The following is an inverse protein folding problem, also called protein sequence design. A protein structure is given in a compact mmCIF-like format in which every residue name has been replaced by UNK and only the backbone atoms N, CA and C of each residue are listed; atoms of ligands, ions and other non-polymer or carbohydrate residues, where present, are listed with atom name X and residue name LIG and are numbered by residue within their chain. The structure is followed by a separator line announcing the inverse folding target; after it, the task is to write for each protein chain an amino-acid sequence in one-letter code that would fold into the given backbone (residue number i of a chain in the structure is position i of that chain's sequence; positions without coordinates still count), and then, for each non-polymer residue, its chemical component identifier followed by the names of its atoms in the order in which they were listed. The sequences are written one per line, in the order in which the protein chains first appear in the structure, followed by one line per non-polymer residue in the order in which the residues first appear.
data_IF_812202904612
#
_entry.id   IF_812202904612
#
_cell.length_a   1.000
_cell.length_b   1.000
_cell.length_c   1.000
_cell.angle_alpha   90.00
_cell.angle_beta   90.00
_cell.angle_gamma   90.00
#
_symmetry.space_group_name_H-M   'P 1'
#
loop_
_entity.id
_entity.type
_entity.pdbx_description
1 polymer ?
#
# COMPACT_ATOMS: atom_id res chain seq x y z
N UNK A 1 -8.93 -10.19 9.75
CA UNK A 1 -9.87 -10.94 9.76
C UNK A 1 -10.06 -11.78 8.86
N UNK A 2 -8.88 -12.11 7.52
CA UNK A 2 -8.97 -13.08 6.71
C UNK A 2 -7.91 -14.50 7.24
N UNK A 3 -7.04 -13.66 8.11
CA UNK A 3 -6.39 -14.80 9.28
C UNK A 3 -7.59 -16.23 9.96
N UNK A 4 -8.11 -14.93 10.78
CA UNK A 4 -9.46 -16.13 11.52
C UNK A 4 -10.41 -16.65 10.90
N UNK A 5 -10.98 -16.01 9.68
CA UNK A 5 -11.54 -16.89 8.35
C UNK A 5 -11.05 -17.97 8.17
N UNK A 6 -9.49 -17.95 7.57
CA UNK A 6 -8.69 -18.96 7.35
C UNK A 6 -8.62 -20.34 8.18
N UNK A 7 -8.49 -20.27 9.59
CA UNK A 7 -8.34 -21.05 10.65
C UNK A 7 -9.57 -21.35 11.91
N UNK A 8 -10.79 -20.52 11.34
CA UNK A 8 -12.20 -21.10 11.75
C UNK A 8 -13.22 -21.26 10.66
N UNK A 9 -12.85 -21.59 9.85
CA UNK A 9 -13.86 -22.03 8.44
C UNK A 9 -15.02 -22.97 9.19
N UNK A 10 -14.61 -23.86 9.88
CA UNK A 10 -15.59 -24.83 10.59
C UNK A 10 -16.27 -24.16 12.15
N UNK A 11 -15.96 -23.41 12.06
CA UNK A 11 -16.86 -22.68 13.74
C UNK A 11 -17.76 -22.10 13.26
N UNK A 12 -18.04 -21.46 12.23
CA UNK A 12 -18.68 -20.33 12.00
C UNK A 12 -18.38 -19.13 11.92
N UNK A 13 -18.97 -17.85 10.89
CA UNK A 13 -18.98 -16.85 11.31
C UNK A 13 -19.59 -15.95 12.50
N UNK A 14 -18.31 -15.69 13.56
CA UNK A 14 -18.71 -14.08 14.69
C UNK A 14 -19.47 -13.23 14.18
N UNK A 15 -20.48 -12.85 14.90
CA UNK A 15 -20.63 -11.66 14.88
C UNK A 15 -20.22 -10.02 15.25
N UNK A 16 -20.13 -9.19 14.06
CA UNK A 16 -19.37 -8.02 13.77
C UNK A 16 -17.61 -8.23 13.40
N UNK A 17 -16.87 -9.16 12.93
CA UNK A 17 -15.85 -9.89 12.78
C UNK A 17 -14.58 -8.27 12.66
N UNK A 18 -14.76 -7.44 11.72
CA UNK A 18 -14.36 -6.65 11.40
C UNK A 18 -14.14 -5.22 12.84
N UNK A 19 -14.94 -4.98 13.40
CA UNK A 19 -15.12 -4.13 13.92
C UNK A 19 -14.38 -4.91 15.60
N UNK A 20 -14.39 -5.72 15.96
CA UNK A 20 -13.71 -6.88 17.29
C UNK A 20 -11.58 -6.88 16.77
N UNK A 21 -11.65 -6.95 15.15
CA UNK A 21 -10.32 -7.16 14.70
C UNK A 21 -9.52 -5.56 15.05
N UNK A 22 -10.71 -4.54 14.42
CA UNK A 22 -10.21 -2.98 14.88
C UNK A 22 -9.74 -3.08 16.42
N UNK A 23 -10.63 -3.28 16.94
CA UNK A 23 -10.87 -3.08 18.27
C UNK A 23 -9.72 -3.49 19.06
N UNK A 24 -8.96 -4.80 19.14
CA UNK A 24 -8.17 -5.88 19.19
C UNK A 24 -6.82 -5.10 18.59
N UNK A 25 -6.52 -4.78 17.42
CA UNK A 25 -5.23 -3.80 16.35
C UNK A 25 -4.93 -2.98 17.48
N UNK A 26 -5.81 -1.97 17.64
CA UNK A 26 -5.34 -0.76 18.69
C UNK A 26 -5.69 -0.66 19.63
N UNK A 27 -6.18 -1.75 20.55
CA UNK A 27 -6.03 -1.67 22.13
C UNK A 27 -4.48 -2.95 22.48
N UNK A 28 -4.49 -3.60 21.60
CA UNK A 28 -2.74 -4.94 22.16
C UNK A 28 -1.69 -4.44 20.94
N UNK A 29 -1.95 -4.03 19.80
CA UNK A 29 -1.02 -3.80 19.23
C UNK A 29 -0.61 -2.48 18.35
N UNK A 30 -1.17 -1.75 18.91
CA UNK A 30 -0.98 -0.21 18.75
C UNK A 30 0.67 0.11 19.27
N UNK A 31 1.26 -0.29 20.15
CA UNK A 31 2.76 0.13 20.12
C UNK A 31 3.68 -0.46 18.47
N UNK A 32 3.57 -1.79 18.65
CA UNK A 32 3.98 -2.29 17.44
C UNK A 32 3.66 -1.61 16.26
N UNK A 33 2.73 -1.23 15.75
CA UNK A 33 1.82 -0.50 14.95
C UNK A 33 2.95 1.29 14.84
N UNK A 34 2.59 2.12 15.71
CA UNK A 34 3.73 3.42 15.61
C UNK A 34 4.87 2.89 15.49
N UNK A 35 5.64 1.71 16.05
CA UNK A 35 6.61 1.60 16.03
C UNK A 35 7.18 1.37 14.68
N UNK A 36 6.58 0.35 14.15
CA UNK A 36 7.12 0.48 12.59
C UNK A 36 6.58 1.60 11.50
N UNK A 37 5.32 2.10 11.77
CA UNK A 37 4.97 3.74 11.10
C UNK A 37 6.39 4.53 11.63
N UNK A 38 6.81 4.77 12.48
CA UNK A 38 8.04 5.44 12.72
C UNK A 38 9.97 5.40 12.01
N UNK A 39 9.47 3.93 11.89
CA UNK A 39 10.71 3.78 11.37
C UNK A 39 10.63 3.94 9.58
N UNK A 40 9.38 4.24 9.30
CA UNK A 40 9.33 4.64 7.62
C UNK A 40 9.28 6.24 7.94
N UNK A 41 8.58 6.52 8.73
CA UNK A 41 8.74 8.04 8.94
C UNK A 41 9.91 8.90 8.75
N UNK A 42 11.45 8.05 10.30
CA UNK A 42 12.53 8.76 9.61
C UNK A 42 12.95 8.48 8.52
N UNK A 43 12.83 7.47 8.19
CA UNK A 43 13.87 7.10 6.82
C UNK A 43 13.09 8.49 6.00
N UNK A 44 11.59 8.45 5.56
CA UNK A 44 11.14 9.70 4.81
C UNK A 44 11.93 10.82 5.26
N UNK A 45 11.68 11.22 6.30
CA UNK A 45 12.04 12.56 6.77
C UNK A 45 13.65 12.46 6.37
N UNK A 46 14.14 11.32 6.32
CA UNK A 46 15.87 11.71 6.04
C UNK A 46 15.99 11.91 4.84
N UNK A 47 14.95 11.26 3.73
CA UNK A 47 14.95 11.64 2.55
C UNK A 47 15.03 12.94 1.76
N UNK A 48 13.52 13.85 2.93
CA UNK A 48 13.02 14.99 2.26
C UNK A 48 14.50 16.27 2.67
N UNK A 49 15.06 15.67 4.02
CA UNK A 49 16.60 16.81 4.32
C UNK A 49 17.66 16.55 3.23
N UNK A 50 18.07 15.31 2.99
CA UNK A 50 18.94 15.17 1.83
C UNK A 50 18.76 15.91 0.64
N UNK A 51 17.21 16.14 -0.23
CA UNK A 51 16.66 16.75 -1.16
C UNK A 51 16.78 18.06 -0.49
N UNK A 52 16.43 18.58 0.23
CA UNK A 52 16.79 20.12 0.32
C UNK A 52 18.07 20.19 0.63
N UNK A 53 18.52 19.60 1.02
CA UNK A 53 20.00 20.06 1.38
C UNK A 53 20.97 20.19 -0.17
N UNK A 54 20.24 19.05 -0.78
CA UNK A 54 20.25 19.13 -2.72
C UNK A 54 20.20 20.24 -3.36
N UNK A 55 19.49 20.52 -3.19
CA UNK A 55 18.36 21.35 -3.90
C UNK A 55 19.16 23.12 -3.70
N UNK A 56 19.88 22.79 -1.92
CA UNK A 56 20.33 24.40 -1.36
C UNK A 56 21.87 24.37 -1.98
N UNK A 57 22.36 23.48 -1.88
CA UNK A 57 23.59 23.22 -2.51
C UNK A 57 23.87 23.56 -4.14
N UNK A 58 22.95 23.32 -4.90
CA UNK A 58 22.99 23.33 -6.04
C UNK A 58 22.50 25.12 -6.73
N UNK A 59 21.92 25.79 -6.24
CA UNK A 59 22.20 27.00 -5.58
C UNK A 59 23.27 27.36 -5.57
N UNK A 60 24.45 27.16 -4.97
CA UNK A 60 25.10 27.53 -4.48
C UNK A 60 26.76 27.48 -4.63
N UNK A 61 26.49 26.73 -5.11
CA UNK A 61 27.87 25.78 -5.94
C UNK A 61 27.70 26.09 -7.66
N UNK A 62 28.78 26.87 -7.58
CA UNK A 62 29.17 27.47 -9.28
C UNK A 62 29.55 26.20 -9.84
N UNK A 63 29.28 25.94 -10.96
CA UNK A 63 29.06 24.87 -12.41
C UNK A 63 30.55 24.02 -12.33
N UNK A 64 31.35 24.11 -11.91
CA UNK A 64 32.53 23.01 -12.17
C UNK A 64 32.47 22.02 -10.83
N UNK A 65 32.53 22.23 -9.83
CA UNK A 65 32.18 21.58 -7.92
C UNK A 65 30.59 20.85 -8.54
N UNK A 66 30.01 20.82 -9.40
CA UNK A 66 29.14 20.20 -9.22
C UNK A 66 28.31 18.61 -9.30
N UNK A 67 29.13 18.20 -10.44
CA UNK A 67 29.45 16.82 -10.72
C UNK A 67 29.22 15.85 -10.07
N UNK A 68 30.82 15.89 -9.02
CA UNK A 68 30.84 15.10 -8.12
C UNK A 68 29.74 14.88 -6.78
N UNK A 69 29.50 15.98 -6.42
CA UNK A 69 28.63 16.25 -5.80
C UNK A 69 26.83 15.60 -6.21
N UNK A 70 26.50 16.05 -6.82
CA UNK A 70 25.26 15.46 -7.51
C UNK A 70 25.73 14.05 -7.81
N UNK A 71 26.79 13.40 -7.71
CA UNK A 71 26.61 11.74 -7.62
C UNK A 71 26.52 10.90 -6.39
N UNK A 72 27.44 11.71 -5.72
CA UNK A 72 26.91 11.66 -3.99
C UNK A 72 25.41 11.48 -3.34
N UNK A 73 25.24 12.30 -3.61
CA UNK A 73 23.44 12.83 -3.16
C UNK A 73 22.84 11.97 -3.82
N UNK A 74 23.18 11.84 -5.32
CA UNK A 74 22.19 10.47 -6.22
C UNK A 74 22.15 8.79 -5.53
N UNK A 75 23.44 9.03 -5.29
CA UNK A 75 23.62 7.43 -4.49
C UNK A 75 23.17 7.66 -2.57
N UNK A 76 23.14 8.45 -1.88
CA UNK A 76 22.41 8.60 -1.07
C UNK A 76 21.02 8.69 -1.34
N UNK A 77 20.08 9.49 -2.16
CA UNK A 77 18.90 9.41 -2.81
C UNK A 77 18.54 7.97 -2.65
N UNK A 78 19.40 7.31 -3.76
CA UNK A 78 18.92 5.94 -4.36
C UNK A 78 19.07 4.75 -3.05
N UNK A 79 20.20 5.12 -2.16
CA UNK A 79 20.49 4.39 -0.83
C UNK A 79 18.69 4.21 -0.05
N UNK A 80 18.55 5.19 0.54
CA UNK A 80 17.50 5.98 1.58
C UNK A 80 16.39 5.19 0.43
N UNK A 81 15.98 5.61 -0.32
CA UNK A 81 14.62 4.78 -1.34
C UNK A 81 14.71 3.40 -1.64
N UNK A 82 15.64 2.80 -1.46
CA UNK A 82 15.77 1.42 -1.44
C UNK A 82 15.71 0.98 0.27
N UNK A 83 16.30 1.47 1.03
CA UNK A 83 15.54 1.37 2.28
C UNK A 83 14.22 1.74 2.87
N UNK A 84 13.29 2.42 2.19
CA UNK A 84 12.20 3.11 2.52
C UNK A 84 11.25 1.87 2.05
N UNK A 85 11.78 1.47 0.72
CA UNK A 85 10.57 0.32 -0.27
C UNK A 85 11.25 -1.47 0.30
N UNK A 86 12.67 -1.40 1.24
CA UNK A 86 12.53 -3.09 1.64
C UNK A 86 11.97 -2.51 3.40
N UNK A 87 11.82 -1.50 3.83
CA UNK A 87 11.30 -1.20 5.12
C UNK A 87 9.40 -1.48 5.25
N UNK A 88 9.12 -0.56 4.06
CA UNK A 88 7.49 -1.26 3.99
C UNK A 88 7.69 -2.24 3.58
N UNK A 89 7.62 -3.11 2.66
CA UNK A 89 8.13 -4.49 2.40
C UNK A 89 7.81 -5.05 3.75
N UNK A 90 8.97 -5.23 4.53
CA UNK A 90 9.24 -5.50 5.90
C UNK A 90 7.66 -5.23 6.44
N UNK A 91 7.84 -3.92 7.07
CA UNK A 91 6.46 -3.35 7.75
C UNK A 91 5.34 -4.34 7.51
N UNK A 92 5.48 -4.37 6.05
CA UNK A 92 3.81 -5.59 5.66
C UNK A 92 3.58 -7.01 6.12
N UNK A 93 4.71 -7.74 6.19
CA UNK A 93 4.83 -8.67 6.82
C UNK A 93 4.83 -8.77 8.00
N UNK A 94 5.48 -8.07 8.76
CA UNK A 94 5.31 -8.00 9.86
C UNK A 94 4.12 -7.68 10.68
N UNK A 95 3.74 -6.79 10.08
CA UNK A 95 2.02 -6.64 10.49
C UNK A 95 1.14 -7.88 10.49
N UNK A 96 1.21 -8.82 9.47
CA UNK A 96 0.40 -9.74 9.26
C UNK A 96 1.05 -10.62 10.19
N UNK A 97 2.12 -10.77 10.95
CA UNK A 97 2.94 -11.72 11.58
C UNK A 97 2.50 -11.44 12.80
N UNK A 98 2.33 -9.87 12.96
CA UNK A 98 1.43 -9.87 14.56
C UNK A 98 0.45 -10.27 14.38
N UNK A 99 -0.65 -10.12 13.49
CA UNK A 99 -2.11 -10.23 13.82
C UNK A 99 -2.09 -11.88 13.52
N UNK A 100 -1.37 -12.30 13.38
CA UNK A 100 -1.64 -14.39 13.41
C UNK A 100 -1.40 -14.96 14.46
N UNK A 101 0.41 -14.39 14.90
CA UNK A 101 1.30 -14.60 15.93
C UNK A 101 0.64 -13.99 17.72
N UNK A 102 0.60 -12.38 17.67
CA UNK A 102 0.35 -11.26 18.22
C UNK A 102 1.90 -11.34 18.99
N UNK A 103 2.83 -11.05 18.51
CA UNK A 103 4.18 -11.41 18.21
C UNK A 103 4.72 -9.82 18.88
N UNK A 104 6.28 -9.50 19.68
CA UNK A 104 6.16 -7.80 19.17
C UNK A 104 6.97 -7.91 17.70
N UNK A 105 6.99 -6.76 17.35
CA UNK A 105 7.06 -6.02 16.13
C UNK A 105 8.85 -6.42 14.89
N UNK A 106 9.62 -6.94 15.91
CA UNK A 106 10.82 -7.25 15.29
C UNK A 106 10.98 -8.27 15.51
N UNK A 107 10.26 -9.25 16.74
CA UNK A 107 10.29 -10.63 16.44
C UNK A 107 9.72 -11.12 15.27
N UNK A 108 8.27 -10.06 14.93
CA UNK A 108 7.27 -10.37 14.13
C UNK A 108 7.56 -10.20 12.48
N UNK A 109 8.97 -8.93 12.62
CA UNK A 109 9.32 -8.56 11.44
C UNK A 109 10.69 -9.54 10.73
N UNK A 110 11.33 -9.96 11.87
CA UNK A 110 12.48 -11.55 11.42
C UNK A 110 11.91 -12.35 11.01
N UNK A 111 10.52 -13.01 11.72
CA UNK A 111 9.90 -14.10 11.16
C UNK A 111 8.75 -14.38 9.82
N UNK A 112 8.66 -12.85 9.86
CA UNK A 112 7.81 -12.75 8.65
C UNK A 112 8.60 -12.92 7.39
N UNK A 113 9.57 -11.80 7.69
CA UNK A 113 10.47 -11.98 6.58
C UNK A 113 11.30 -13.50 6.08
N UNK A 114 11.51 -14.02 7.36
CA UNK A 114 12.15 -15.15 7.06
C UNK A 114 11.02 -16.05 6.37
N UNK A 115 10.39 -16.08 6.82
CA UNK A 115 8.78 -17.05 6.06
C UNK A 115 8.69 -16.56 4.45
N UNK A 116 8.90 -15.80 4.11
CA UNK A 116 8.74 -14.98 2.33
C UNK A 116 10.09 -15.60 1.80
N UNK A 117 11.20 -15.42 2.18
CA UNK A 117 12.20 -15.77 1.99
C UNK A 117 12.59 -17.42 1.22
N UNK A 118 11.96 -18.41 2.58
CA UNK A 118 12.20 -19.26 2.55
C UNK A 118 11.17 -19.96 1.72
N UNK A 119 9.98 -19.19 1.30
CA UNK A 119 8.97 -19.68 0.37
C UNK A 119 9.06 -18.54 -0.71
N UNK A 120 10.04 -18.11 -1.21
CA UNK A 120 9.91 -17.14 -2.17
C UNK A 120 9.54 -17.37 -3.46
N UNK A 121 9.44 -18.79 -3.68
CA UNK A 121 8.77 -19.45 -5.00
C UNK A 121 7.63 -19.60 -5.07
N UNK A 122 7.18 -19.73 -4.02
CA UNK A 122 5.47 -19.77 -3.84
C UNK A 122 4.60 -18.95 -3.78
N UNK A 123 5.35 -18.06 -3.02
CA UNK A 123 5.13 -16.63 -2.83
C UNK A 123 5.12 -15.66 -3.54
N UNK A 124 6.50 -15.62 -4.16
CA UNK A 124 6.30 -14.53 -5.47
C UNK A 124 5.02 -15.08 -6.52
N UNK A 125 4.88 -16.14 -6.74
CA UNK A 125 3.47 -16.75 -7.67
C UNK A 125 2.15 -16.52 -7.23
N UNK A 126 1.99 -16.46 -6.17
CA UNK A 126 0.92 -15.87 -5.86
C UNK A 126 0.95 -14.81 -5.26
N UNK A 127 1.42 -14.05 -5.18
CA UNK A 127 1.97 -12.26 -5.53
C UNK A 127 1.64 -11.68 -6.98
N UNK A 128 2.27 -12.79 -7.70
CA UNK A 128 1.75 -12.42 -9.42
C UNK A 128 0.44 -12.45 -9.61
N UNK A 129 -0.23 -13.19 -9.16
CA UNK A 129 -1.37 -13.55 -9.82
C UNK A 129 -2.11 -12.43 -8.80
N UNK A 130 -2.25 -12.34 -7.88
CA UNK A 130 -3.24 -11.35 -7.04
C UNK A 130 -2.85 -9.32 -7.15
N UNK A 131 -1.54 -9.32 -7.75
CA UNK A 131 -1.36 -8.29 -8.39
C UNK A 131 -1.58 -8.10 -9.94
N UNK A 132 -1.82 -9.20 -10.75
CA UNK A 132 -2.81 -9.20 -11.98
C UNK A 132 -4.34 -8.93 -11.56
N UNK A 133 -4.86 -9.79 -10.95
CA UNK A 133 -6.44 -9.33 -9.99
C UNK A 133 -6.55 -7.86 -9.80
N UNK A 134 -5.33 -7.41 -9.04
CA UNK A 134 -5.80 -6.09 -8.48
C UNK A 134 -5.52 -4.93 -9.91
N UNK A 135 -4.88 -5.15 -10.69
CA UNK A 135 -4.62 -4.31 -12.03
C UNK A 135 -5.78 -4.72 -12.35
N UNK A 136 -6.64 -5.76 -12.94
CA UNK A 136 -8.03 -5.72 -13.65
C UNK A 136 -8.59 -5.36 -12.87
N UNK A 137 -8.91 -4.98 -11.70
CA UNK A 137 -10.07 -4.65 -10.85
C UNK A 137 -10.29 -3.37 -10.80
N UNK A 138 -8.62 -2.69 -10.56
CA UNK A 138 -8.70 -1.05 -10.91
C UNK A 138 -9.21 -0.77 -11.94
N UNK A 139 -9.03 -1.31 -13.26
CA UNK A 139 -9.09 -0.98 -14.89
C UNK A 139 -10.71 -0.82 -14.61
N UNK A 140 -11.26 -2.17 -14.05
CA UNK A 140 -12.36 -2.25 -13.90
C UNK A 140 -13.98 -1.18 -13.77
N UNK A 141 -13.40 -0.80 -11.92
CA UNK A 141 -13.73 0.10 -11.40
C UNK A 141 -13.55 1.67 -12.23
N UNK A 142 -12.69 1.90 -12.73
CA UNK A 142 -12.12 3.23 -13.55
C UNK A 142 -13.04 3.05 -14.32
N UNK A 143 -13.07 2.41 -15.90
CA UNK A 143 -14.17 2.18 -16.88
C UNK A 143 -15.49 2.41 -16.45
N UNK A 144 -16.06 1.26 -15.28
CA UNK A 144 -17.36 1.68 -14.69
C UNK A 144 -18.02 3.16 -14.47
N UNK A 145 -17.07 3.02 -13.60
CA UNK A 145 -17.24 4.87 -12.80
C UNK A 145 -16.90 5.71 -14.19
N UNK A 146 -16.63 5.55 -15.48
CA UNK A 146 -16.51 6.47 -16.21
C UNK A 146 -17.90 6.48 -17.14
N UNK A 147 -18.35 5.33 -17.39
CA UNK A 147 -19.65 4.91 -18.16
C UNK A 147 -20.67 5.62 -17.17
N UNK A 148 -20.91 4.73 -15.87
CA UNK A 148 -21.75 5.30 -15.05
C UNK A 148 -21.98 7.31 -15.20
N UNK A 149 -20.66 8.16 -14.80
CA UNK A 149 -20.70 9.43 -15.25
C UNK A 149 -21.13 9.79 -16.54
N UNK A 150 -20.39 9.37 -17.68
CA UNK A 150 -21.22 9.59 -19.03
C UNK A 150 -22.70 9.38 -19.16
N UNK A 151 -23.32 8.39 -18.49
CA UNK A 151 -24.94 8.08 -18.72
C UNK A 151 -25.31 9.33 -17.70
N UNK A 152 -25.01 9.16 -16.39
CA UNK A 152 -25.48 10.32 -15.46
C UNK A 152 -25.73 11.69 -16.44
N UNK A 153 -24.32 12.27 -16.92
CA UNK A 153 -24.52 13.29 -17.74
C UNK A 153 -25.45 13.52 -18.87
N UNK A 154 -25.69 12.24 -19.58
CA UNK A 154 -26.27 12.48 -21.06
C UNK A 154 -28.04 12.36 -20.30
N UNK A 155 -28.33 11.76 -19.84
CA UNK A 155 -29.55 11.21 -18.94
C UNK A 155 -30.31 12.45 -18.41
N UNK A 156 -29.53 13.30 -17.38
CA UNK A 156 -30.10 13.82 -16.19
C UNK A 156 -30.05 15.63 -17.09
N UNK A 157 -31.39 15.74 -17.42
CA UNK A 157 -31.49 17.10 -17.92
C UNK A 157 -30.81 18.44 -17.20
N UNK A 158 -30.89 17.90 -15.85
CA UNK A 158 -30.38 19.07 -14.75
C UNK A 158 -28.53 19.65 -15.05
N UNK A 159 -27.80 18.77 -15.35
CA UNK A 159 -26.69 18.53 -16.20
C UNK A 159 -26.32 18.97 -17.55
N UNK A 160 -27.48 18.55 -18.09
CA UNK A 160 -27.06 18.63 -19.23
C UNK A 160 -26.70 20.48 -20.29
N UNK A 161 -27.95 21.15 -19.49
CA UNK A 161 -28.07 21.94 -19.90
C UNK A 161 -26.92 23.21 -19.82
N UNK A 162 -26.34 23.37 -18.82
CA UNK A 162 -24.88 24.22 -18.26
C UNK A 162 -23.88 24.05 -18.81
N UNK A 163 -23.59 22.36 -19.44
CA UNK A 163 -22.00 22.14 -19.88
C UNK A 163 -22.04 21.61 -21.22
N UNK A 164 -20.85 23.29 -21.73
CA UNK A 164 -20.35 23.60 -23.15
C UNK A 164 -20.10 22.12 -23.67
N UNK A 165 -19.07 20.83 -22.23
CA UNK A 165 -18.29 19.64 -22.55
C UNK A 165 -18.75 18.54 -21.88
N UNK A 166 -19.12 17.51 -22.37
CA UNK A 166 -19.29 16.25 -21.43
C UNK A 166 -17.96 15.68 -21.03
N UNK A 167 -16.84 15.74 -21.89
CA UNK A 167 -15.48 15.12 -21.55
C UNK A 167 -15.02 15.57 -20.01
N UNK A 168 -14.91 16.64 -19.84
CA UNK A 168 -14.28 17.45 -18.14
C UNK A 168 -14.91 16.79 -16.68
N UNK A 169 -16.22 16.41 -16.81
CA UNK A 169 -17.30 15.54 -16.36
C UNK A 169 -16.44 13.92 -15.70
N UNK A 170 -16.78 13.87 -17.23
CA UNK A 170 -16.60 11.79 -17.59
C UNK A 170 -15.08 11.73 -16.59
N UNK A 171 -13.96 12.52 -17.22
CA UNK A 171 -12.60 12.44 -16.89
C UNK A 171 -12.49 12.34 -14.92
N UNK A 172 -13.27 13.62 -14.44
CA UNK A 172 -13.63 13.78 -13.56
C UNK A 172 -14.09 12.27 -12.44
N UNK A 173 -15.00 11.37 -13.24
CA UNK A 173 -15.67 10.45 -12.92
C UNK A 173 -14.47 8.98 -12.60
N UNK A 174 -13.91 9.58 -13.97
CA UNK A 174 -13.09 7.96 -14.23
C UNK A 174 -11.37 8.51 -13.31
N UNK A 175 -11.31 9.78 -12.70
CA UNK A 175 -10.26 10.25 -12.19
C UNK A 175 -10.53 9.15 -10.44
N UNK A 176 -12.19 9.84 -10.06
CA UNK A 176 -12.54 9.49 -8.65
C UNK A 176 -12.77 7.29 -8.36
N UNK A 177 -13.23 7.40 -10.32
CA UNK A 177 -13.26 5.86 -9.88
C UNK A 177 -11.75 5.10 -9.97
N UNK A 178 -10.82 5.57 -10.33
CA UNK A 178 -9.39 5.36 -10.11
C UNK A 178 -9.22 5.25 -8.87
N UNK A 179 -9.27 6.19 -7.97
CA UNK A 179 -9.01 6.41 -6.59
C UNK A 179 -9.02 5.40 -5.72
N UNK A 180 -11.06 4.94 -5.91
CA UNK A 180 -11.88 4.65 -5.18
C UNK A 180 -11.11 2.74 -5.61
N UNK A 181 -11.08 2.36 -7.50
CA UNK A 181 -10.30 1.13 -7.20
C UNK A 181 -8.79 0.89 -7.01
N UNK A 182 -7.95 1.90 -6.61
CA UNK A 182 -6.71 1.63 -6.07
C UNK A 182 -6.85 1.48 -4.37
N UNK A 183 -7.78 1.80 -3.40
CA UNK A 183 -7.97 1.89 -2.26
C UNK A 183 -8.81 0.05 -2.35
N UNK A 184 -10.06 0.49 -2.88
CA UNK A 184 -10.54 -1.14 -2.77
C UNK A 184 -9.39 -2.56 -3.12
N UNK A 185 -9.02 -2.29 -4.28
CA UNK A 185 -7.94 -3.57 -4.25
C UNK A 185 -6.75 -3.43 -3.25
N UNK A 186 -6.39 -2.24 -2.75
CA UNK A 186 -4.78 -2.25 -1.64
C UNK A 186 -5.23 -2.85 -0.51
N UNK A 187 -6.80 -3.18 -0.20
CA UNK A 187 -7.06 -3.95 0.83
C UNK A 187 -7.36 -5.56 -0.01
N UNK A 188 -7.82 -5.59 -0.80
CA UNK A 188 -7.86 -7.03 -1.54
C UNK A 188 -6.58 -7.64 -1.45
N UNK A 189 -5.33 -6.78 -1.65
CA UNK A 189 -4.31 -7.18 -1.62
C UNK A 189 -3.53 -7.48 -0.60
N UNK A 190 -3.20 -6.67 0.75
CA UNK A 190 -3.05 -7.28 1.80
C UNK A 190 -3.97 -8.53 2.35
N UNK A 191 -5.05 -8.30 2.23
CA UNK A 191 -6.12 -9.67 2.57
C UNK A 191 -5.54 -10.93 1.91
N UNK A 192 -4.94 -11.13 0.45
CA UNK A 192 -4.08 -11.97 -0.10
C UNK A 192 -3.11 -11.87 0.27
N UNK A 193 -2.18 -11.15 0.70
CA UNK A 193 -0.72 -11.50 1.61
C UNK A 193 -1.31 -12.05 2.93
N UNK A 194 -1.93 -11.86 3.95
CA UNK A 194 -2.52 -12.57 5.05
C UNK A 194 -2.98 -13.91 5.11
N UNK A 195 -3.30 -14.07 3.73
CA UNK A 195 -3.95 -15.65 3.71
C UNK A 195 -2.99 -16.45 3.32
N UNK A 196 -1.93 -15.69 2.26
CA UNK A 196 -0.74 -16.94 1.94
C UNK A 196 0.45 -16.66 3.10
N UNK A 197 0.17 -15.86 4.24
CA UNK A 197 1.31 -16.05 5.35
C UNK A 197 0.48 -17.10 6.01
N UNK A 198 -0.96 -17.40 6.20
CA UNK A 198 -1.90 -18.10 7.04
C UNK A 198 -1.68 -20.18 5.99
N UNK A 199 -1.42 -19.70 4.80
CA UNK A 199 -1.26 -21.39 4.40
C UNK A 199 0.53 -21.69 4.37
N UNK A 200 1.25 -20.48 4.59
CA UNK A 200 2.48 -20.85 4.59
C UNK A 200 3.30 -21.66 6.52
N UNK A 201 2.45 -20.77 6.92
CA UNK A 201 2.33 -21.21 8.48
C UNK A 201 1.82 -23.24 8.79
N UNK A 202 0.80 -23.02 8.16
CA UNK A 202 -0.33 -24.65 8.13
C UNK A 202 1.01 -25.47 7.58
#
# INVERSE_FOLDING_TARGET
DSCIWYFNFEKGTENHPIAKSFKRGIRYHFGSLVFGATIIAIIRFLMVVVEYIKKKMEKTAGKSKGKCFKCVFCCIECCLGCCSKVMEYVNKHAYIQIALKGDSFCTAAWEGFGLVIRNLGRFSMLALVGGMFSIVGIIFITVFSGVIGYFLITNVEYFSKDLNSCVLPVVAFAIVGFVMGRVTMSIFSVSGDALIHSFLLD
#
